data_IF_909504095896
#
_entry.id   IF_909504095896
#
_cell.length_a   1.000
_cell.length_b   1.000
_cell.length_c   1.000
_cell.angle_alpha   90.00
_cell.angle_beta   90.00
_cell.angle_gamma   90.00
#
_symmetry.space_group_name_H-M   'P 1'
#
loop_
_entity.id
_entity.type
_entity.pdbx_description
1 polymer ?
#
# COMPACT_ATOMS: atom_id res chain seq x y z
N UNK A 1 7.95 19.12 -20.33
CA UNK A 1 6.50 17.73 -20.42
C UNK A 1 6.71 18.56 -19.12
N UNK A 2 5.20 18.17 -18.81
CA UNK A 2 5.03 18.20 -17.39
C UNK A 2 4.56 17.01 -16.68
N UNK A 3 4.86 16.83 -15.18
CA UNK A 3 5.00 15.30 -15.07
C UNK A 3 4.13 15.39 -13.49
N UNK A 4 2.88 14.81 -13.37
CA UNK A 4 2.08 14.91 -12.39
C UNK A 4 2.71 13.32 -11.28
N UNK A 5 3.25 13.69 -9.85
CA UNK A 5 3.34 12.80 -8.37
C UNK A 5 2.54 12.32 -7.79
N UNK A 6 2.52 11.77 -7.18
CA UNK A 6 1.83 10.97 -6.50
C UNK A 6 2.19 10.64 -4.95
N UNK A 7 2.21 11.43 -3.76
CA UNK A 7 3.12 10.86 -3.02
C UNK A 7 1.34 10.40 -2.05
N UNK A 8 2.25 8.84 -1.43
CA UNK A 8 1.40 7.79 -0.07
C UNK A 8 2.01 8.11 1.29
N UNK A 9 1.23 8.25 2.11
CA UNK A 9 1.83 8.25 3.14
C UNK A 9 0.67 7.56 4.24
N UNK A 10 1.33 6.53 5.18
CA UNK A 10 0.49 6.14 5.99
C UNK A 10 -0.93 6.14 6.34
N UNK A 11 -1.51 5.72 6.28
CA UNK A 11 -3.14 6.06 7.05
C UNK A 11 -3.90 6.42 6.12
N UNK A 12 -3.04 6.06 4.46
CA UNK A 12 -3.99 6.60 3.04
C UNK A 12 -4.59 7.67 2.88
N UNK A 13 -3.21 8.94 3.07
CA UNK A 13 -2.97 10.00 3.11
C UNK A 13 -2.66 10.11 1.38
N UNK A 14 -2.90 10.60 0.03
CA UNK A 14 -2.60 10.91 -0.81
C UNK A 14 -2.37 12.14 -1.11
N UNK A 15 -1.08 12.76 -1.55
CA UNK A 15 -0.80 14.15 -1.88
C UNK A 15 -0.73 14.18 -3.22
N UNK A 16 -1.18 15.38 -4.10
CA UNK A 16 -0.68 15.49 -5.79
C UNK A 16 -0.10 16.56 -6.12
N UNK A 17 1.24 16.58 -6.79
CA UNK A 17 1.99 17.64 -7.08
C UNK A 17 2.06 17.41 -8.92
N UNK A 18 2.03 18.56 -9.75
CA UNK A 18 2.89 18.83 -10.67
C UNK A 18 3.65 19.44 -10.52
N UNK A 19 4.84 18.94 -11.01
CA UNK A 19 6.13 19.71 -11.67
C UNK A 19 6.11 20.22 -13.03
N UNK A 20 6.14 21.67 -13.37
CA UNK A 20 6.39 22.45 -14.42
C UNK A 20 7.63 22.12 -15.23
N UNK A 21 8.25 22.02 -16.44
CA UNK A 21 9.45 22.43 -17.27
C UNK A 21 10.49 22.41 -16.80
N UNK A 22 10.29 23.28 -15.68
CA UNK A 22 11.91 23.30 -14.79
C UNK A 22 11.80 22.94 -13.51
N UNK A 23 11.05 21.74 -13.09
CA UNK A 23 10.76 20.72 -12.76
C UNK A 23 10.40 21.58 -10.88
N UNK A 24 9.52 22.86 -11.25
CA UNK A 24 8.85 23.22 -9.69
C UNK A 24 7.60 22.46 -9.59
N UNK A 25 7.59 22.01 -8.60
CA UNK A 25 6.78 21.34 -7.50
C UNK A 25 5.36 22.12 -7.27
N UNK A 26 4.16 21.96 -8.01
CA UNK A 26 2.74 22.81 -7.12
C UNK A 26 1.75 21.84 -6.48
N UNK A 27 1.74 22.11 -5.62
CA UNK A 27 0.92 21.11 -4.88
C UNK A 27 -0.95 21.39 -5.02
N UNK A 28 -1.42 20.47 -6.12
CA UNK A 28 -2.51 20.90 -6.35
C UNK A 28 -3.93 19.76 -5.84
N UNK A 29 -3.62 18.93 -5.02
CA UNK A 29 -4.60 18.26 -4.64
C UNK A 29 -4.11 17.42 -2.85
N UNK A 30 -5.01 17.12 -2.15
CA UNK A 30 -4.94 16.15 -1.30
C UNK A 30 -6.45 15.15 -1.31
N UNK A 31 -5.93 13.98 -0.69
CA UNK A 31 -7.49 13.45 -0.45
C UNK A 31 -7.41 12.36 0.73
N UNK A 32 -8.03 11.81 0.62
CA UNK A 32 -8.09 10.86 1.79
C UNK A 32 -8.35 9.92 1.56
N UNK A 33 -7.89 8.23 1.15
CA UNK A 33 -8.40 6.94 0.86
C UNK A 33 -8.81 6.30 1.99
N UNK A 34 -10.12 5.98 1.19
CA UNK A 34 -10.76 4.74 1.60
C UNK A 34 -10.45 3.54 2.52
N UNK A 35 -11.03 2.53 3.28
CA UNK A 35 -10.83 1.40 3.14
C UNK A 35 -11.45 0.33 2.80
N UNK A 36 -10.89 -0.59 1.71
CA UNK A 36 -11.52 -0.91 1.25
C UNK A 36 -11.51 -2.12 2.16
N UNK A 37 -12.50 -2.52 2.06
CA UNK A 37 -13.69 -3.55 3.33
C UNK A 37 -12.80 -5.39 2.62
N UNK A 38 -12.83 -5.30 0.76
CA UNK A 38 -12.94 -6.62 0.63
C UNK A 38 -11.33 -7.18 0.66
N UNK A 39 -10.33 -6.33 0.73
CA UNK A 39 -9.01 -6.15 0.52
C UNK A 39 -8.32 -6.26 -1.01
N UNK A 40 -6.66 -6.73 -0.90
CA UNK A 40 -6.15 -6.91 -2.05
C UNK A 40 -6.89 -8.18 -2.99
N UNK A 41 -7.26 -9.10 -2.40
CA UNK A 41 -8.03 -10.00 -3.34
C UNK A 41 -9.87 -9.70 -3.49
N UNK A 42 -10.41 -8.41 -3.35
CA UNK A 42 -11.65 -8.30 -3.80
C UNK A 42 -12.34 -9.69 -3.03
N UNK A 43 -12.20 -9.90 -1.88
CA UNK A 43 -12.87 -11.07 -1.20
C UNK A 43 -12.70 -12.25 -1.93
N UNK A 44 -12.02 -12.47 -2.76
CA UNK A 44 -11.68 -13.72 -3.62
C UNK A 44 -11.09 -14.90 -2.48
N UNK A 45 -10.23 -14.43 -2.01
CA UNK A 45 -9.16 -15.47 -0.96
C UNK A 45 -10.17 -15.34 0.35
N UNK A 46 -11.07 -15.10 0.32
CA UNK A 46 -11.52 -15.43 2.00
C UNK A 46 -10.47 -14.87 3.29
N UNK A 47 -9.86 -13.50 3.33
CA UNK A 47 -8.77 -13.08 3.47
C UNK A 47 -7.52 -14.40 3.57
N UNK A 48 -7.37 -15.35 3.44
CA UNK A 48 -6.29 -16.19 3.17
C UNK A 48 -4.96 -15.61 1.88
N UNK A 49 -3.77 -15.54 2.56
CA UNK A 49 -2.97 -15.53 1.55
C UNK A 49 -3.00 -16.28 0.44
N UNK A 50 -2.49 -15.19 -0.78
CA UNK A 50 -2.63 -15.75 -2.20
C UNK A 50 -2.00 -17.14 -2.35
N UNK A 51 -0.76 -17.40 -1.82
CA UNK A 51 0.14 -18.77 -1.82
C UNK A 51 0.11 -18.85 -0.23
N UNK A 52 0.43 -20.54 -0.44
CA UNK A 52 0.78 -21.36 0.95
C UNK A 52 2.16 -20.46 1.52
N UNK A 53 2.57 -20.30 2.64
CA UNK A 53 3.60 -19.77 2.92
C UNK A 53 5.01 -21.19 3.45
N UNK A 54 5.87 -20.99 2.22
CA UNK A 54 7.00 -21.89 2.81
C UNK A 54 7.21 -22.43 4.04
N UNK A 55 7.91 -23.41 4.34
CA UNK A 55 7.79 -23.83 5.98
C UNK A 55 9.13 -23.42 6.68
N UNK A 56 10.20 -23.04 5.00
CA UNK A 56 10.98 -21.50 6.52
C UNK A 56 10.57 -20.57 6.35
N UNK A 57 9.37 -20.04 6.13
CA UNK A 57 9.10 -18.90 6.24
C UNK A 57 8.41 -18.65 7.59
N UNK A 58 7.71 -19.98 7.74
CA UNK A 58 6.70 -20.21 8.87
C UNK A 58 7.58 -19.92 9.86
N UNK A 59 8.58 -21.00 9.97
CA UNK A 59 9.59 -21.33 10.84
C UNK A 59 10.30 -19.61 11.43
N UNK A 60 10.40 -18.44 10.64
CA UNK A 60 11.21 -17.62 10.70
C UNK A 60 9.47 -16.46 11.78
N UNK A 61 8.54 -16.92 11.32
CA UNK A 61 7.66 -16.11 11.55
C UNK A 61 7.02 -16.59 12.99
N UNK A 62 7.27 -17.93 13.17
CA UNK A 62 6.85 -18.73 15.00
C UNK A 62 8.19 -18.05 15.83
N UNK A 63 9.39 -18.10 15.17
CA UNK A 63 10.22 -17.67 15.89
C UNK A 63 10.78 -16.44 16.25
N UNK A 64 10.03 -15.23 15.76
CA UNK A 64 10.26 -13.95 15.61
C UNK A 64 8.88 -13.02 16.51
N UNK A 65 8.46 -13.96 16.19
CA UNK A 65 6.58 -13.42 16.31
C UNK A 65 6.01 -12.18 15.36
N UNK A 66 6.32 -12.70 14.31
CA UNK A 66 5.91 -11.72 13.43
C UNK A 66 4.40 -12.12 13.29
N UNK A 67 3.27 -11.13 13.18
CA UNK A 67 2.10 -11.21 13.41
C UNK A 67 1.81 -11.36 12.01
N UNK A 68 2.43 -12.24 11.17
CA UNK A 68 1.91 -12.88 9.82
C UNK A 68 0.43 -13.12 9.45
N UNK A 69 -0.59 -13.66 10.45
CA UNK A 69 -2.00 -13.88 10.38
C UNK A 69 -2.54 -12.29 10.39
N UNK A 70 -2.14 -10.83 10.97
CA UNK A 70 -2.98 -9.60 10.51
C UNK A 70 -2.85 -8.81 9.28
N UNK A 71 -2.44 -9.27 8.36
CA UNK A 71 -2.01 -8.79 7.23
C UNK A 71 -3.10 -8.85 6.42
#
# INVERSE_FOLDING_TARGET
MASVYLGLAPGGVVQVWVRDSCHHPAKVARAQAEIEPLGPSQGKNEGRYAYPVSEKAKRYIDKYGIPYGSW
#
